data_IF_096986736005
#
_entry.id   IF_096986736005
#
_cell.length_a   1.000
_cell.length_b   1.000
_cell.length_c   1.000
_cell.angle_alpha   90.00
_cell.angle_beta   90.00
_cell.angle_gamma   90.00
#
_symmetry.space_group_name_H-M   'P 1'
#
loop_
_entity.id
_entity.type
_entity.pdbx_description
1 polymer ?
#
# COMPACT_ATOMS: atom_id res chain seq x y z
N UNK A 1 22.04 28.77 15.39
CA UNK A 1 21.50 29.28 13.90
C UNK A 1 20.44 27.93 13.94
N UNK A 2 19.20 28.11 13.79
CA UNK A 2 18.34 26.92 13.17
C UNK A 2 19.36 26.70 11.84
N UNK A 3 19.14 24.88 11.70
CA UNK A 3 19.66 24.48 10.70
C UNK A 3 18.98 24.71 9.38
N UNK A 4 19.20 25.68 8.61
CA UNK A 4 17.96 25.92 7.40
C UNK A 4 17.50 24.49 6.67
N UNK A 5 18.38 23.97 6.87
CA UNK A 5 18.19 22.45 5.91
C UNK A 5 17.21 21.66 6.77
N UNK A 6 17.08 21.68 7.83
CA UNK A 6 16.56 20.89 8.74
C UNK A 6 15.17 21.51 8.45
N UNK A 7 14.53 22.58 8.96
CA UNK A 7 13.08 23.42 8.21
C UNK A 7 12.86 22.62 6.98
N UNK A 8 13.78 22.65 6.08
CA UNK A 8 13.24 22.70 4.46
C UNK A 8 12.80 21.12 4.74
N UNK A 9 13.84 20.01 5.28
CA UNK A 9 13.43 18.60 5.34
C UNK A 9 12.20 18.49 5.77
N UNK A 10 11.79 19.02 7.13
CA UNK A 10 10.73 18.69 8.00
C UNK A 10 9.64 19.16 7.33
N UNK A 11 9.57 20.16 6.48
CA UNK A 11 8.66 21.06 5.98
C UNK A 11 8.14 19.87 4.42
N UNK A 12 9.23 19.27 3.89
CA UNK A 12 9.08 18.34 2.84
C UNK A 12 8.17 17.29 3.46
N UNK A 13 9.08 16.63 4.27
CA UNK A 13 8.40 14.99 4.80
C UNK A 13 6.87 15.11 5.09
N UNK A 14 6.53 16.56 5.75
CA UNK A 14 5.00 16.76 6.62
C UNK A 14 4.16 17.28 5.20
N UNK A 15 4.87 17.83 4.30
CA UNK A 15 4.04 17.95 3.03
C UNK A 15 3.45 16.58 2.34
N UNK A 16 4.61 15.25 2.21
CA UNK A 16 4.17 14.37 1.66
C UNK A 16 3.65 13.39 2.54
N UNK A 17 3.85 13.23 3.45
CA UNK A 17 2.87 12.70 4.58
C UNK A 17 1.32 13.35 4.69
N UNK A 18 1.36 14.84 4.48
CA UNK A 18 0.17 15.32 4.34
C UNK A 18 -0.74 15.54 2.81
N UNK A 19 0.16 14.72 1.70
CA UNK A 19 -0.21 14.60 0.39
C UNK A 19 -1.22 13.58 0.50
N UNK A 20 -1.72 13.70 -0.84
CA UNK A 20 -2.93 12.47 -1.31
C UNK A 20 -2.12 11.20 -2.00
N UNK A 21 -0.67 11.78 -2.30
CA UNK A 21 0.32 10.54 -3.06
C UNK A 21 -0.19 9.04 -2.40
N UNK A 22 -1.15 8.27 -2.84
CA UNK A 22 -0.88 6.73 -2.46
C UNK A 22 0.21 6.13 -3.00
N UNK A 23 0.92 6.82 -4.09
CA UNK A 23 2.18 6.07 -4.20
C UNK A 23 3.65 5.83 -3.70
N UNK A 24 3.54 6.88 -2.46
CA UNK A 24 4.56 7.25 -1.71
C UNK A 24 4.40 6.96 -0.14
N UNK A 25 5.04 6.38 0.52
CA UNK A 25 5.22 6.37 2.17
C UNK A 25 6.84 6.64 2.59
N UNK A 26 6.96 7.48 3.80
CA UNK A 26 8.14 7.96 4.08
C UNK A 26 8.18 7.85 5.27
N UNK A 27 9.22 7.66 5.96
CA UNK A 27 9.91 7.47 7.37
C UNK A 27 11.20 7.94 7.62
N UNK A 28 11.64 8.50 8.74
CA UNK A 28 12.64 9.23 9.21
C UNK A 28 12.47 9.10 10.72
N UNK A 29 13.63 9.08 11.50
CA UNK A 29 13.98 9.25 12.87
C UNK A 29 13.93 10.54 13.31
N UNK A 30 13.00 11.17 14.26
CA UNK A 30 13.21 12.37 15.51
C UNK A 30 14.91 12.58 15.37
N UNK A 31 15.66 11.34 15.56
CA UNK A 31 17.20 11.74 16.05
C UNK A 31 17.83 11.78 15.17
N UNK A 32 17.51 11.68 13.75
CA UNK A 32 18.37 11.87 12.58
C UNK A 32 17.40 12.05 11.41
N UNK A 33 16.49 13.19 11.06
CA UNK A 33 15.73 13.76 9.81
C UNK A 33 16.85 13.70 8.59
N UNK A 34 18.19 13.85 8.57
CA UNK A 34 18.94 13.92 7.18
C UNK A 34 18.82 12.65 6.73
N UNK A 35 18.60 11.31 7.89
CA UNK A 35 18.25 9.62 6.60
C UNK A 35 16.59 9.45 6.71
N UNK A 36 16.45 9.37 5.46
CA UNK A 36 15.05 9.45 5.61
C UNK A 36 14.80 7.81 4.27
N UNK A 37 13.69 6.92 5.03
CA UNK A 37 13.36 5.27 4.15
C UNK A 37 11.89 6.03 3.34
N UNK A 38 11.95 5.92 2.10
CA UNK A 38 11.09 5.99 1.36
C UNK A 38 10.69 4.50 0.70
N UNK A 39 9.29 4.28 0.67
CA UNK A 39 8.37 3.19 -0.18
C UNK A 39 8.03 4.08 -1.28
N UNK A 40 8.05 3.39 -2.65
CA UNK A 40 7.31 4.02 -4.35
C UNK A 40 6.85 2.67 -4.88
N UNK A 41 5.70 3.38 -4.43
CA UNK A 41 4.71 2.11 -5.43
C UNK A 41 5.47 2.18 -6.80
N UNK A 42 5.32 0.79 -7.43
CA UNK A 42 5.36 0.73 -9.45
C UNK A 42 4.75 1.05 -10.09
N UNK A 43 4.52 2.02 -11.32
CA UNK A 43 3.16 2.90 -11.68
C UNK A 43 2.72 1.58 -12.63
N UNK A 44 1.58 1.92 -12.41
CA UNK A 44 0.68 1.22 -13.10
C UNK A 44 1.09 0.73 -14.69
N UNK A 45 0.55 -0.63 -15.09
CA UNK A 45 0.52 -1.02 -16.62
C UNK A 45 2.14 -0.68 -17.39
N UNK A 46 3.23 -0.71 -16.15
CA UNK A 46 4.71 -1.56 -16.43
C UNK A 46 5.10 -2.34 -15.62
N UNK A 47 6.09 -2.93 -16.13
CA UNK A 47 6.68 -4.15 -15.37
C UNK A 47 7.00 -3.91 -13.83
N UNK A 48 6.53 -2.87 -13.40
CA UNK A 48 6.90 -2.15 -12.13
C UNK A 48 5.39 -1.95 -10.75
N UNK A 49 4.41 -3.05 -12.00
CA UNK A 49 3.07 -2.81 -10.92
C UNK A 49 2.86 -2.38 -9.67
N UNK A 50 2.53 -2.16 -8.78
CA UNK A 50 2.29 -1.75 -7.71
C UNK A 50 3.43 -2.43 -6.92
N UNK A 51 4.26 -2.08 -6.99
CA UNK A 51 5.92 -2.74 -6.57
C UNK A 51 5.93 -2.15 -5.55
N UNK A 52 6.41 -2.54 -4.51
CA UNK A 52 6.80 -1.89 -3.28
C UNK A 52 8.75 -1.37 -3.01
N UNK A 53 9.30 -0.76 -3.67
CA UNK A 53 10.24 -0.08 -4.08
C UNK A 53 10.67 0.84 -3.13
N UNK A 54 11.94 -0.20 -2.04
CA UNK A 54 12.13 0.92 -1.25
C UNK A 54 13.59 1.79 -1.57
N UNK A 55 13.73 2.63 -0.48
CA UNK A 55 14.67 3.88 -1.40
C UNK A 55 15.32 4.38 0.50
N UNK A 56 16.59 4.54 0.20
CA UNK A 56 17.04 5.51 1.56
C UNK A 56 17.66 6.32 1.00
N UNK A 57 17.40 7.32 1.70
CA UNK A 57 17.43 8.93 1.12
C UNK A 57 18.58 9.53 2.13
N UNK A 58 19.43 10.22 2.00
CA UNK A 58 20.49 10.85 2.82
C UNK A 58 20.36 12.35 2.49
N UNK A 59 20.31 13.72 3.08
CA UNK A 59 20.20 14.70 2.99
C UNK A 59 21.70 15.21 3.23
N UNK A 60 22.76 15.78 2.86
CA UNK A 60 23.61 16.31 2.91
C UNK A 60 23.30 17.95 3.74
N UNK A 61 24.76 18.09 4.46
CA UNK A 61 24.71 19.32 5.02
C UNK A 61 24.36 20.68 4.04
N UNK A 62 24.20 20.74 3.10
CA UNK A 62 23.96 21.76 1.94
C UNK A 62 23.04 21.62 1.29
N UNK A 63 21.89 20.80 1.78
CA UNK A 63 20.51 20.63 1.12
C UNK A 63 19.97 22.15 1.45
N UNK A 64 19.01 22.39 0.63
CA UNK A 64 18.94 22.28 -0.45
C UNK A 64 20.08 22.62 -1.93
N UNK A 65 20.69 22.96 -1.94
CA UNK A 65 21.86 23.92 -2.56
C UNK A 65 22.82 22.52 -3.81
N UNK A 66 23.20 21.31 -2.96
CA UNK A 66 22.90 19.72 -3.18
C UNK A 66 21.86 18.79 -3.52
N UNK A 67 21.89 17.70 -3.85
CA UNK A 67 20.78 16.88 -4.47
C UNK A 67 20.80 15.91 -2.81
N UNK A 68 19.83 15.21 -2.44
CA UNK A 68 20.59 14.58 -1.38
C UNK A 68 20.62 12.96 -1.71
N UNK A 69 21.63 12.16 -1.53
CA UNK A 69 21.92 11.11 -2.34
C UNK A 69 20.48 10.24 -2.12
N UNK A 70 20.90 8.82 -3.09
CA UNK A 70 19.76 8.07 -2.99
C UNK A 70 20.37 6.32 -3.45
N UNK A 71 19.62 5.83 -2.24
CA UNK A 71 19.96 4.07 -2.54
C UNK A 71 18.80 3.69 -2.44
N UNK A 72 18.43 2.89 -3.56
CA UNK A 72 17.89 1.66 -3.55
C UNK A 72 17.91 0.43 -2.69
N UNK A 73 17.12 -0.15 -1.97
CA UNK A 73 17.38 -0.81 -1.23
C UNK A 73 16.64 -2.55 -1.14
N UNK A 74 15.63 -2.50 -2.36
CA UNK A 74 14.70 -3.56 -2.83
C UNK A 74 15.70 -3.87 -4.39
N UNK A 75 16.88 -4.56 -3.75
CA UNK A 75 18.08 -5.06 -5.19
C UNK A 75 18.30 -6.58 -5.18
N UNK A 76 17.70 -7.52 -3.73
CA UNK A 76 17.82 -9.09 -3.89
C UNK A 76 19.12 -8.80 -3.43
N UNK A 77 19.75 -8.44 -2.61
CA UNK A 77 20.92 -8.67 -2.20
C UNK A 77 22.44 -8.21 -3.07
N UNK A 78 21.99 -7.13 -4.25
CA UNK A 78 23.06 -6.92 -5.19
C UNK A 78 22.71 -7.33 -6.46
N UNK A 79 22.02 -8.17 -6.20
CA UNK A 79 21.37 -9.27 -7.48
C UNK A 79 20.72 -8.53 -8.60
N UNK A 80 19.59 -7.94 -8.47
CA UNK A 80 18.67 -7.68 -9.01
C UNK A 80 18.61 -6.09 -9.76
N UNK A 81 18.54 -6.44 -10.58
CA UNK A 81 18.80 -4.98 -11.33
C UNK A 81 17.33 -4.91 -12.16
N UNK A 82 16.30 -4.08 -11.06
CA UNK A 82 15.10 -3.60 -11.97
C UNK A 82 15.34 -2.66 -13.04
N UNK A 83 15.89 -1.60 -13.13
CA UNK A 83 15.79 -0.83 -13.89
C UNK A 83 17.24 -0.38 -14.19
N UNK A 84 17.82 -0.03 -15.67
CA UNK A 84 19.01 0.87 -16.17
C UNK A 84 19.18 1.90 -15.29
N UNK A 85 19.10 2.72 -14.76
CA UNK A 85 19.21 3.89 -13.84
C UNK A 85 19.24 2.98 -12.41
N UNK A 86 18.49 2.21 -11.95
CA UNK A 86 19.20 1.48 -10.56
C UNK A 86 19.92 0.44 -10.76
N UNK A 87 21.04 0.58 -10.29
CA UNK A 87 22.15 -0.38 -10.73
C UNK A 87 21.63 -1.03 -8.89
N UNK A 88 22.33 -2.53 -9.43
CA UNK A 88 21.69 -3.60 -8.86
C UNK A 88 23.08 -3.91 -7.46
N UNK A 89 23.93 -2.72 -6.94
CA UNK A 89 24.18 -1.94 -5.89
C UNK A 89 23.36 -1.24 -5.08
N UNK A 90 22.38 -0.87 -5.54
CA UNK A 90 21.30 0.25 -5.02
C UNK A 90 21.79 1.73 -5.55
N UNK A 91 22.71 1.88 -6.13
CA UNK A 91 22.75 3.29 -7.02
C UNK A 91 22.00 3.55 -7.60
N UNK A 92 21.59 4.79 -7.53
CA UNK A 92 20.02 5.69 -8.38
C UNK A 92 21.34 6.63 -9.28
N UNK A 93 20.76 6.47 -10.57
CA UNK A 93 21.15 7.28 -11.49
C UNK A 93 20.60 8.24 -11.83
N UNK A 94 20.08 9.35 -11.03
CA UNK A 94 19.30 10.53 -11.13
C UNK A 94 20.20 11.39 -12.41
N UNK A 95 20.04 11.07 -13.89
CA UNK A 95 20.30 11.66 -14.67
C UNK A 95 20.13 13.64 -14.29
N UNK A 96 21.05 13.68 -13.60
CA UNK A 96 21.13 15.66 -13.66
C UNK A 96 22.70 15.61 -14.38
N UNK A 97 22.41 14.65 -15.52
CA UNK A 97 23.90 14.94 -16.94
C UNK A 97 23.63 16.29 -17.71
N UNK A 98 23.91 17.49 -17.47
CA UNK A 98 24.70 18.10 -18.77
C UNK A 98 23.71 19.11 -19.17
N UNK A 99 22.57 18.42 -19.98
CA UNK A 99 21.93 19.33 -20.60
C UNK A 99 21.03 20.67 -19.89
N UNK A 100 21.27 22.26 -20.15
CA UNK A 100 20.47 22.84 -19.91
C UNK A 100 18.89 22.54 -19.46
N UNK A 101 18.44 22.54 -18.55
CA UNK A 101 16.98 21.99 -18.08
C UNK A 101 16.83 21.29 -17.37
N UNK A 102 17.87 19.82 -17.14
CA UNK A 102 17.98 18.75 -16.38
C UNK A 102 18.40 18.88 -14.93
N UNK A 103 19.33 20.09 -14.57
CA UNK A 103 20.04 20.02 -13.57
C UNK A 103 19.31 20.07 -12.11
N UNK A 104 19.56 19.73 -11.33
CA UNK A 104 19.35 19.79 -9.75
C UNK A 104 19.66 21.40 -9.68
N UNK A 105 18.04 21.43 -9.08
CA UNK A 105 18.16 23.11 -8.43
C UNK A 105 17.06 23.05 -6.77
N UNK A 106 17.44 23.93 -6.31
CA UNK A 106 16.96 24.10 -4.87
C UNK A 106 15.03 24.66 -4.98
N UNK A 107 15.15 24.58 -6.20
CA UNK A 107 13.25 24.67 -6.45
C UNK A 107 12.78 23.16 -6.41
N UNK A 108 13.38 22.23 -6.88
CA UNK A 108 13.55 20.49 -6.71
C UNK A 108 13.54 20.80 -5.18
N UNK A 109 11.88 19.37 -4.95
CA UNK A 109 11.68 18.49 -3.87
C UNK A 109 11.70 17.31 -3.41
N UNK A 110 11.97 16.89 -2.53
CA UNK A 110 11.87 15.31 -2.28
C UNK A 110 10.19 14.58 -3.23
N UNK A 111 9.45 14.63 -3.07
CA UNK A 111 8.75 14.66 -3.98
C UNK A 111 8.57 14.53 -4.99
N UNK A 112 9.49 15.51 -5.90
CA UNK A 112 10.04 15.43 -7.67
C UNK A 112 11.09 14.00 -7.39
N UNK A 113 11.42 14.22 -6.58
CA UNK A 113 12.91 13.58 -7.40
C UNK A 113 12.28 12.03 -6.62
N UNK A 114 11.44 11.51 -5.85
CA UNK A 114 10.54 10.81 -5.90
C UNK A 114 10.16 10.02 -7.04
N UNK A 115 9.15 11.25 -7.38
CA UNK A 115 8.74 10.84 -8.89
C UNK A 115 9.80 11.00 -10.32
N UNK A 116 10.52 11.43 -10.14
CA UNK A 116 11.47 10.96 -11.50
C UNK A 116 11.89 9.51 -11.29
N UNK A 117 12.20 9.30 -10.10
CA UNK A 117 12.21 7.89 -10.15
C UNK A 117 11.53 6.80 -10.69
N UNK A 118 10.06 7.19 -10.86
CA UNK A 118 8.76 6.51 -10.88
C UNK A 118 8.39 6.48 -12.75
N UNK A 119 9.22 7.64 -13.60
CA UNK A 119 8.95 8.01 -14.69
C UNK A 119 9.54 7.05 -16.31
N UNK A 120 11.65 6.76 -15.43
CA UNK A 120 12.22 6.70 -16.10
C UNK A 120 11.77 5.80 -16.80
N UNK A 121 11.35 4.97 -17.69
CA UNK A 121 11.54 3.79 -18.70
C UNK A 121 13.10 3.29 -18.97
N UNK A 122 13.02 2.42 -19.45
CA UNK A 122 14.29 1.87 -20.46
C UNK A 122 13.98 2.34 -21.79
N UNK A 123 15.08 2.76 -22.89
CA UNK A 123 15.16 3.26 -24.40
C UNK A 123 15.39 2.32 -25.10
N UNK A 124 16.17 0.81 -24.77
CA UNK A 124 17.11 -0.14 -25.64
C UNK A 124 16.08 -0.93 -26.09
N UNK A 125 15.54 -0.86 -27.53
CA UNK A 125 14.35 -1.96 -28.14
C UNK A 125 14.82 -3.54 -28.16
N UNK A 126 16.16 -3.53 -27.70
CA UNK A 126 16.62 -5.35 -28.37
C UNK A 126 16.13 -5.96 -26.86
N UNK A 127 15.63 -6.96 -26.99
CA UNK A 127 15.09 -8.13 -25.95
C UNK A 127 14.31 -7.33 -25.14
N UNK A 128 13.60 -6.40 -25.51
CA UNK A 128 12.45 -5.56 -24.39
C UNK A 128 11.19 -6.50 -23.59
N UNK A 129 10.89 -7.56 -24.37
CA UNK A 129 9.80 -8.64 -23.69
C UNK A 129 10.21 -9.24 -22.88
N UNK A 130 11.56 -10.17 -23.44
CA UNK A 130 12.07 -10.91 -22.22
C UNK A 130 12.37 -10.43 -21.20
N UNK A 131 13.09 -8.72 -21.44
CA UNK A 131 13.05 -8.06 -20.04
C UNK A 131 12.18 -7.71 -19.13
N UNK A 132 11.53 -6.72 -19.84
CA UNK A 132 10.37 -7.16 -19.42
C UNK A 132 9.19 -8.06 -18.78
N UNK A 133 9.24 -9.08 -18.92
CA UNK A 133 8.68 -10.62 -18.35
C UNK A 133 9.60 -10.85 -16.95
N UNK A 134 10.81 -10.52 -17.33
CA UNK A 134 11.32 -11.00 -16.21
C UNK A 134 11.58 -10.06 -14.76
N UNK A 135 11.35 -8.61 -15.00
CA UNK A 135 10.95 -7.85 -14.26
C UNK A 135 9.59 -7.89 -13.69
N UNK A 136 8.90 -8.29 -14.61
CA UNK A 136 7.78 -8.34 -14.08
C UNK A 136 7.38 -9.48 -13.19
N UNK A 137 8.27 -10.55 -13.16
CA UNK A 137 8.30 -11.58 -11.85
C UNK A 137 8.87 -11.11 -11.03
N UNK A 138 9.76 -10.66 -11.47
CA UNK A 138 10.87 -10.28 -10.27
C UNK A 138 10.33 -9.35 -9.44
N UNK A 139 9.37 -8.05 -9.68
CA UNK A 139 8.81 -7.38 -8.96
C UNK A 139 7.62 -8.23 -8.37
N UNK A 140 7.04 -8.61 -8.38
CA UNK A 140 6.04 -9.62 -8.17
C UNK A 140 6.54 -10.56 -6.78
N UNK A 141 8.08 -11.12 -7.22
CA UNK A 141 8.79 -11.83 -6.18
C UNK A 141 9.18 -11.01 -5.15
N UNK A 142 10.19 -10.18 -5.43
CA UNK A 142 11.10 -9.31 -4.44
C UNK A 142 10.53 -7.91 -3.92
N UNK A 143 9.71 -7.50 -4.78
CA UNK A 143 8.89 -6.37 -4.45
C UNK A 143 7.35 -6.17 -3.52
N UNK A 144 7.15 -7.42 -3.65
CA UNK A 144 5.81 -7.50 -3.33
C UNK A 144 6.01 -8.69 -2.14
N UNK A 145 6.29 -9.62 -2.53
CA UNK A 145 5.81 -11.31 -2.26
C UNK A 145 7.12 -11.24 -0.73
N UNK A 146 8.69 -11.05 -1.18
CA UNK A 146 9.42 -11.11 -0.07
C UNK A 146 9.28 -9.86 0.82
N UNK A 147 8.77 -9.13 1.25
CA UNK A 147 8.63 -8.08 1.93
C UNK A 147 7.87 -8.45 2.60
N UNK A 148 6.60 -8.74 2.63
CA UNK A 148 5.04 -8.93 2.98
C UNK A 148 5.35 -10.41 3.77
N UNK A 149 6.27 -11.46 3.40
CA UNK A 149 6.73 -12.28 3.58
C UNK A 149 7.58 -12.48 4.91
N UNK A 150 8.13 -11.26 5.02
CA UNK A 150 9.42 -11.05 6.46
C UNK A 150 8.09 -9.97 7.35
N UNK A 151 7.80 -9.38 6.72
CA UNK A 151 6.59 -8.82 7.50
C UNK A 151 5.82 -9.48 8.66
N UNK A 152 5.26 -10.54 7.60
CA UNK A 152 4.66 -11.67 8.67
C UNK A 152 4.51 -12.75 9.12
N UNK A 153 6.27 -12.62 9.20
CA UNK A 153 7.11 -13.99 9.20
C UNK A 153 6.50 -15.20 8.86
N UNK A 154 6.48 -15.49 7.37
CA UNK A 154 5.84 -16.28 6.82
C UNK A 154 7.06 -16.91 5.81
N UNK A 155 7.52 -17.76 5.83
CA UNK A 155 8.66 -18.79 5.19
C UNK A 155 8.44 -18.65 3.70
N UNK A 156 8.84 -19.32 2.59
CA UNK A 156 8.26 -19.44 1.26
C UNK A 156 7.34 -20.65 1.33
N UNK A 157 7.93 -21.67 2.10
CA UNK A 157 6.67 -22.81 2.16
C UNK A 157 5.45 -22.67 2.31
N UNK A 158 4.88 -21.65 3.27
CA UNK A 158 3.76 -21.06 3.44
C UNK A 158 3.66 -21.44 5.07
N UNK A 159 4.65 -21.39 5.97
CA UNK A 159 4.60 -22.06 7.28
C UNK A 159 5.37 -20.39 7.86
N UNK A 160 4.67 -20.74 9.16
CA UNK A 160 5.19 -19.80 9.69
C UNK A 160 6.93 -19.53 10.51
N UNK A 161 7.63 -18.48 10.36
CA UNK A 161 9.04 -18.65 10.59
C UNK A 161 9.61 -18.49 12.15
N UNK A 162 8.78 -20.01 12.74
CA UNK A 162 8.86 -19.41 14.28
C UNK A 162 10.08 -19.11 14.90
N UNK A 163 11.04 -19.36 14.07
CA UNK A 163 12.14 -18.79 14.70
C UNK A 163 12.72 -17.26 15.42
N UNK A 164 11.80 -16.45 14.19
CA UNK A 164 11.64 -15.22 13.99
C UNK A 164 10.87 -14.92 14.98
N UNK A 165 9.27 -15.35 14.84
CA UNK A 165 8.38 -15.02 16.05
C UNK A 165 8.85 -15.13 17.53
N UNK A 166 9.74 -16.07 17.71
CA UNK A 166 10.09 -16.29 19.32
C UNK A 166 11.54 -14.93 19.49
N UNK A 167 12.05 -14.72 18.42
CA UNK A 167 13.26 -13.47 18.95
C UNK A 167 12.23 -12.25 18.86
N UNK A 168 11.38 -12.21 19.01
CA UNK A 168 10.02 -10.94 18.64
C UNK A 168 9.45 -10.89 19.79
N UNK A 169 9.19 -11.60 20.70
CA UNK A 169 8.06 -12.46 21.64
C UNK A 169 9.27 -12.17 23.48
N UNK A 170 10.44 -12.37 23.45
CA UNK A 170 11.10 -12.76 24.62
C UNK A 170 11.82 -11.48 25.29
N UNK A 171 11.45 -11.09 25.90
CA UNK A 171 11.47 -10.32 27.19
C UNK A 171 13.26 -10.20 27.68
N UNK A 172 13.71 -11.40 27.33
CA UNK A 172 15.18 -11.72 27.67
C UNK A 172 16.41 -10.86 27.17
N UNK A 173 16.58 -9.61 27.94
CA UNK A 173 18.01 -8.66 27.54
C UNK A 173 19.00 -9.36 27.45
N UNK A 174 19.22 -10.07 27.52
CA UNK A 174 20.96 -10.60 27.44
C UNK A 174 21.02 -10.94 26.24
N UNK A 175 22.66 -9.56 26.00
CA UNK A 175 23.69 -9.89 25.13
C UNK A 175 24.26 -10.07 24.22
N UNK A 176 23.35 -9.38 22.73
CA UNK A 176 24.05 -9.03 21.32
C UNK A 176 23.62 -8.05 21.18
N UNK A 177 24.84 -6.93 20.94
CA UNK A 177 24.36 -5.43 20.11
C UNK A 177 23.84 -5.38 18.89
N UNK A 178 23.84 -6.56 18.14
CA UNK A 178 23.38 -6.93 16.61
C UNK A 178 21.91 -6.96 16.08
N UNK A 179 20.85 -7.35 16.94
CA UNK A 179 19.88 -7.86 17.15
C UNK A 179 18.65 -7.59 17.64
N UNK A 180 18.80 -6.38 17.53
CA UNK A 180 16.69 -5.44 17.62
C UNK A 180 16.58 -6.15 16.45
N UNK A 181 15.02 -6.90 16.51
CA UNK A 181 14.34 -6.78 15.50
C UNK A 181 13.88 -5.52 14.67
N UNK A 182 14.43 -5.66 13.63
CA UNK A 182 14.49 -5.00 12.31
C UNK A 182 13.09 -3.86 12.21
N UNK A 183 13.09 -2.75 12.74
CA UNK A 183 11.86 -1.94 12.37
C UNK A 183 11.37 -1.65 11.32
N UNK A 184 10.03 -2.26 10.94
CA UNK A 184 9.92 -1.71 9.45
C UNK A 184 8.56 -0.89 9.39
N UNK A 185 8.65 0.41 9.05
CA UNK A 185 7.61 1.50 9.33
C UNK A 185 6.74 1.44 7.90
N UNK A 186 7.17 0.46 7.08
CA UNK A 186 6.15 0.17 5.90
C UNK A 186 5.49 -1.12 6.08
N UNK A 187 5.77 -2.05 7.29
CA UNK A 187 4.67 -2.78 7.11
C UNK A 187 3.00 -2.60 7.39
N UNK A 188 2.45 -1.94 7.96
CA UNK A 188 0.92 -1.84 7.75
C UNK A 188 0.78 -1.61 6.22
N UNK A 189 1.60 -0.28 5.78
CA UNK A 189 1.27 0.41 4.21
C UNK A 189 1.66 -0.42 3.15
N UNK A 190 2.40 -1.45 3.37
CA UNK A 190 2.04 -2.89 2.40
C UNK A 190 1.38 -3.80 2.71
N UNK A 191 0.97 -3.78 3.61
CA UNK A 191 -0.32 -4.78 3.87
C UNK A 191 -1.55 -4.22 3.88
N UNK A 192 -1.60 -3.14 3.80
CA UNK A 192 -2.80 -2.43 3.26
C UNK A 192 -2.87 -2.19 1.55
N UNK A 193 -1.94 -1.76 1.21
CA UNK A 193 -1.88 -1.54 -0.24
C UNK A 193 -1.92 -2.91 -1.14
N UNK A 194 -1.25 -4.05 -0.59
CA UNK A 194 -1.60 -5.53 -0.93
C UNK A 194 -2.71 -5.52 -1.34
N UNK A 195 -3.68 -5.57 0.01
CA UNK A 195 -4.98 -5.93 -0.03
C UNK A 195 -5.70 -5.25 -0.92
N UNK A 196 -5.61 -3.62 -1.62
CA UNK A 196 -6.05 -2.99 -2.60
C UNK A 196 -5.70 -3.69 -4.11
N UNK A 197 -4.75 -4.29 -4.39
CA UNK A 197 -4.18 -4.24 -5.08
C UNK A 197 -3.92 -5.69 -6.09
N UNK A 198 -4.26 -6.63 -4.89
CA UNK A 198 -4.88 -7.93 -4.97
C UNK A 198 -4.92 -8.74 -6.30
N UNK A 199 -6.18 -8.09 -6.33
CA UNK A 199 -6.91 -8.27 -8.35
C UNK A 199 -6.10 -8.12 -9.28
N UNK A 200 -5.27 -6.69 -9.21
CA UNK A 200 -4.19 -6.55 -10.30
C UNK A 200 -3.29 -7.49 -10.16
N UNK A 201 -2.67 -8.12 -9.17
CA UNK A 201 -1.29 -8.82 -9.21
C UNK A 201 -2.08 -10.05 -9.96
N UNK A 202 -3.41 -10.71 -9.22
CA UNK A 202 -3.75 -12.34 -9.68
C UNK A 202 -3.54 -11.52 -11.36
N UNK A 203 -4.17 -10.48 -12.18
CA UNK A 203 -4.55 -10.77 -13.02
C UNK A 203 -2.85 -10.63 -14.16
N UNK A 204 -1.94 -9.80 -13.65
CA UNK A 204 -0.86 -9.91 -14.14
C UNK A 204 -0.05 -11.23 -13.92
N UNK A 205 -0.41 -11.94 -13.41
CA UNK A 205 0.02 -13.33 -12.87
C UNK A 205 -0.54 -14.21 -13.89
N UNK A 206 -1.65 -14.11 -14.29
CA UNK A 206 -3.02 -14.50 -15.26
C UNK A 206 -2.16 -14.41 -16.97
N UNK A 207 -1.88 -13.11 -17.13
CA UNK A 207 -1.79 -13.05 -18.49
C UNK A 207 0.10 -13.54 -18.62
N UNK A 208 0.92 -13.57 -17.21
CA UNK A 208 2.14 -13.68 -17.60
C UNK A 208 2.19 -15.37 -18.05
N UNK A 209 1.67 -16.04 -17.59
CA UNK A 209 1.30 -17.28 -17.28
C UNK A 209 0.90 -18.50 -18.58
N UNK A 210 0.35 -17.71 -19.32
CA UNK A 210 0.06 -17.78 -20.80
C UNK A 210 1.12 -17.22 -21.86
N UNK A 211 2.30 -16.64 -21.56
CA UNK A 211 3.38 -15.67 -21.81
C UNK A 211 4.33 -16.58 -22.05
N UNK A 212 4.67 -17.19 -20.52
CA UNK A 212 5.93 -17.53 -19.99
C UNK A 212 5.77 -18.94 -19.11
N UNK A 213 5.71 -20.15 -19.88
CA UNK A 213 5.45 -21.37 -20.09
C UNK A 213 6.21 -21.59 -18.50
N UNK A 214 5.59 -22.25 -17.08
CA UNK A 214 6.34 -22.95 -16.00
C UNK A 214 7.80 -23.68 -16.46
N UNK A 215 8.64 -22.87 -15.28
CA UNK A 215 10.02 -23.48 -15.38
C UNK A 215 10.98 -22.72 -16.46
N UNK A 216 10.50 -22.02 -17.53
CA UNK A 216 11.32 -21.37 -18.20
C UNK A 216 12.20 -20.84 -17.57
N UNK A 217 13.68 -20.94 -18.24
CA UNK A 217 14.98 -19.73 -17.73
C UNK A 217 14.53 -18.32 -17.86
N UNK A 218 14.81 -17.44 -17.16
CA UNK A 218 15.35 -15.84 -17.78
C UNK A 218 16.36 -15.64 -18.39
N UNK A 219 15.94 -15.55 -19.58
CA UNK A 219 16.89 -15.11 -20.83
C UNK A 219 18.19 -13.86 -20.05
N UNK A 220 19.26 -14.02 -19.93
CA UNK A 220 20.47 -13.47 -19.55
C UNK A 220 20.17 -11.91 -20.61
N UNK A 221 19.95 -10.63 -19.70
CA UNK A 221 20.20 -9.38 -20.86
C UNK A 221 21.44 -8.97 -21.11
N UNK A 222 22.43 -8.34 -21.89
CA UNK A 222 23.21 -8.17 -21.98
C UNK A 222 23.85 -7.07 -20.76
N UNK A 223 23.72 -6.38 -19.94
CA UNK A 223 23.73 -5.77 -19.17
C UNK A 223 24.03 -6.22 -17.30
N UNK A 224 23.71 -8.00 -17.52
CA UNK A 224 23.88 -8.64 -16.78
C UNK A 224 25.74 -9.68 -16.61
N UNK A 225 25.92 -9.42 -15.70
CA UNK A 225 27.37 -10.03 -15.21
C UNK A 225 27.03 -10.63 -13.98
N UNK A 226 28.63 -11.59 -13.69
CA UNK A 226 28.64 -12.39 -12.77
C UNK A 226 27.91 -12.05 -11.42
N UNK A 227 27.94 -11.03 -11.56
CA UNK A 227 27.58 -9.80 -9.40
C UNK A 227 26.29 -8.95 -9.97
N UNK A 228 25.43 -9.39 -10.94
CA UNK A 228 24.52 -8.76 -10.95
C UNK A 228 23.17 -9.80 -11.88
N UNK A 229 23.56 -10.74 -12.05
CA UNK A 229 22.66 -12.03 -12.71
C UNK A 229 21.48 -11.67 -12.09
N UNK A 230 20.55 -12.34 -12.51
CA UNK A 230 19.12 -12.20 -12.56
C UNK A 230 18.85 -13.46 -12.93
N UNK A 231 19.62 -14.74 -12.31
CA UNK A 231 19.56 -16.44 -12.86
C UNK A 231 18.06 -16.34 -12.08
N UNK A 232 17.52 -17.37 -12.86
CA UNK A 232 16.11 -18.13 -12.12
C UNK A 232 15.45 -18.64 -13.11
N UNK A 233 13.87 -18.60 -12.93
CA UNK A 233 12.97 -19.11 -13.85
C UNK A 233 11.53 -18.84 -13.37
N UNK A 234 10.68 -18.73 -14.52
CA UNK A 234 9.17 -18.02 -14.36
C UNK A 234 8.22 -19.03 -13.58
N UNK A 235 8.12 -18.43 -12.27
CA UNK A 235 7.01 -20.01 -11.78
C UNK A 235 5.78 -19.28 -10.69
N UNK A 236 5.00 -18.67 -11.79
CA UNK A 236 4.05 -17.79 -12.03
C UNK A 236 2.33 -18.64 -10.75
N UNK A 237 2.40 -20.33 -11.08
CA UNK A 237 1.60 -20.76 -10.07
C UNK A 237 2.36 -20.77 -8.59
N UNK A 238 3.27 -20.31 -8.59
CA UNK A 238 4.17 -20.68 -6.92
C UNK A 238 4.10 -19.00 -6.25
N UNK A 239 4.14 -18.01 -7.71
CA UNK A 239 3.72 -16.72 -6.64
C UNK A 239 2.51 -16.44 -6.55
N UNK A 240 1.51 -17.23 -7.26
CA UNK A 240 -0.07 -17.10 -6.93
C UNK A 240 -0.27 -17.47 -5.66
N UNK A 241 0.50 -18.78 -5.21
CA UNK A 241 0.36 -19.72 -4.29
C UNK A 241 0.61 -18.67 -2.97
N UNK A 242 1.75 -18.13 -3.43
CA UNK A 242 2.77 -17.32 -2.07
C UNK A 242 1.34 -15.97 -1.75
N UNK A 243 0.96 -15.51 -2.77
CA UNK A 243 -0.07 -14.33 -2.71
C UNK A 243 -1.35 -15.04 -2.18
N UNK A 244 -1.84 -15.46 -2.27
CA UNK A 244 -3.07 -16.48 -1.58
C UNK A 244 -2.86 -16.11 -0.28
N UNK A 245 -1.46 -17.31 0.35
CA UNK A 245 -0.90 -17.25 1.64
C UNK A 245 -1.01 -16.10 2.23
N UNK A 246 -0.58 -14.99 1.83
CA UNK A 246 0.07 -13.38 2.36
C UNK A 246 -1.00 -12.68 2.61
N UNK A 247 -2.63 -12.77 1.83
CA UNK A 247 -3.76 -12.25 1.71
C UNK A 247 -4.34 -13.28 2.79
N UNK A 248 -4.62 -14.31 2.84
CA UNK A 248 -5.13 -15.27 4.25
C UNK A 248 -4.53 -14.74 5.49
N UNK A 249 -3.42 -14.67 5.35
CA UNK A 249 -2.56 -14.09 6.81
C UNK A 249 -2.99 -12.97 6.75
N UNK A 250 -2.83 -11.93 6.35
CA UNK A 250 -3.78 -10.67 6.38
C UNK A 250 -5.15 -10.72 7.40
N UNK A 251 -5.65 -11.01 6.32
CA UNK A 251 -7.27 -11.50 6.74
C UNK A 251 -7.07 -12.00 8.31
N UNK A 252 -6.68 -12.94 8.20
CA UNK A 252 -6.41 -13.84 9.65
C UNK A 252 -6.10 -12.75 10.33
N UNK A 253 -5.18 -12.14 10.25
CA UNK A 253 -4.44 -10.48 11.15
C UNK A 253 -5.70 -10.19 11.79
N UNK A 254 -6.27 -9.31 10.64
CA UNK A 254 -7.23 -8.79 11.05
C UNK A 254 -8.59 -9.04 11.99
N UNK A 255 -8.78 -10.49 11.43
CA UNK A 255 -9.77 -11.13 12.14
C UNK A 255 -9.24 -11.20 13.92
N UNK A 256 -8.12 -11.40 14.41
CA UNK A 256 -7.42 -11.23 15.63
C UNK A 256 -7.45 -10.23 16.38
N UNK A 257 -7.19 -8.95 15.39
CA UNK A 257 -7.37 -7.53 16.74
C UNK A 257 -8.81 -7.34 17.31
N UNK A 258 -9.99 -8.57 16.66
CA UNK A 258 -11.12 -8.20 17.56
C UNK A 258 -11.08 -8.94 18.87
N UNK A 259 -9.73 -9.91 18.80
CA UNK A 259 -9.87 -10.76 19.78
C UNK A 259 -9.07 -10.15 20.91
N UNK A 260 -8.04 -9.85 20.06
CA UNK A 260 -6.83 -8.73 21.14
C UNK A 260 -7.49 -7.56 21.49
N UNK A 261 -8.59 -6.86 20.85
CA UNK A 261 -9.08 -5.82 21.27
C UNK A 261 -10.02 -5.98 22.55
N UNK A 262 -10.53 -6.80 22.37
CA UNK A 262 -11.66 -7.69 23.59
C UNK A 262 -10.86 -7.62 24.76
N UNK A 263 -9.31 -8.01 24.79
CA UNK A 263 -8.79 -8.50 25.66
C UNK A 263 -7.83 -7.26 26.33
N UNK A 264 -7.66 -6.50 25.30
CA UNK A 264 -7.36 -4.90 25.76
C UNK A 264 -8.35 -4.13 26.43
N UNK A 265 -9.42 -4.19 26.10
CA UNK A 265 -10.80 -3.79 27.13
C UNK A 265 -11.19 -4.38 27.81
N UNK A 266 -10.76 -5.62 28.44
CA UNK A 266 -10.98 -6.01 29.84
C UNK A 266 -9.48 -5.87 30.59
N UNK A 267 -8.61 -5.50 29.97
CA UNK A 267 -7.08 -4.91 30.50
C UNK A 267 -7.41 -3.49 30.97
N UNK A 268 -8.17 -3.00 30.50
CA UNK A 268 -8.27 -1.53 30.57
C UNK A 268 -7.46 -0.79 29.68
N UNK A 269 -6.67 -1.05 29.00
CA UNK A 269 -5.69 -0.79 28.02
C UNK A 269 -6.09 0.72 27.58
N UNK A 270 -5.04 2.34 27.87
CA UNK A 270 -5.64 3.30 26.81
C UNK A 270 -6.19 3.49 25.81
N UNK A 271 -5.63 2.44 24.93
CA UNK A 271 -5.95 2.45 23.53
C UNK A 271 -7.42 2.15 23.43
N UNK A 272 -8.29 1.02 23.97
CA UNK A 272 -9.28 0.74 24.04
C UNK A 272 -10.52 2.07 24.74
N UNK A 273 -10.04 2.75 26.11
CA UNK A 273 -10.80 3.49 26.13
C UNK A 273 -10.92 4.91 25.48
N UNK A 274 -9.82 5.44 24.76
CA UNK A 274 -9.70 6.60 23.54
C UNK A 274 -10.53 5.72 22.71
N UNK A 275 -10.66 4.55 22.18
CA UNK A 275 -11.16 4.07 21.27
C UNK A 275 -12.74 4.13 21.36
N UNK A 276 -13.01 3.85 22.63
CA UNK A 276 -14.38 4.14 22.74
C UNK A 276 -14.93 5.06 22.69
N UNK A 277 -14.04 6.25 23.91
CA UNK A 277 -14.42 7.49 23.15
C UNK A 277 -14.93 8.14 22.15
N UNK A 278 -13.75 8.24 21.25
CA UNK A 278 -13.76 8.47 19.89
C UNK A 278 -15.70 7.75 19.06
N UNK A 279 -15.63 6.52 19.40
CA UNK A 279 -16.96 6.27 18.92
C UNK A 279 -18.20 6.72 19.25
N UNK A 280 -18.18 7.22 20.70
CA UNK A 280 -19.26 8.16 21.81
C UNK A 280 -19.33 9.08 20.86
N UNK A 281 -18.64 10.27 20.84
CA UNK A 281 -18.09 11.54 20.55
C UNK A 281 -18.97 11.68 19.36
N UNK A 282 -18.71 10.20 17.96
CA UNK A 282 -18.97 10.14 16.68
C UNK A 282 -20.54 9.99 16.63
N UNK A 283 -21.18 9.50 17.56
CA UNK A 283 -22.69 9.29 17.48
C UNK A 283 -23.18 10.08 18.00
N UNK A 284 -22.62 10.59 18.87
CA UNK A 284 -23.37 11.70 19.17
C UNK A 284 -23.65 13.19 18.36
N UNK A 285 -22.42 13.34 17.48
CA UNK A 285 -21.90 14.34 16.61
C UNK A 285 -22.90 13.67 15.46
N UNK A 286 -23.34 12.39 15.33
CA UNK A 286 -24.31 11.73 14.10
C UNK A 286 -25.39 12.36 14.68
N UNK A 287 -26.01 11.92 15.84
CA UNK A 287 -27.33 12.38 16.23
C UNK A 287 -27.57 13.78 16.02
N UNK A 288 -26.66 14.44 16.23
CA UNK A 288 -26.70 15.99 16.68
C UNK A 288 -27.30 16.74 14.97
N UNK A 289 -26.81 15.82 13.75
CA UNK A 289 -26.56 16.44 12.38
C UNK A 289 -27.98 15.79 11.78
N UNK A 290 -29.17 15.18 12.70
CA UNK A 290 -30.00 14.57 12.28
C UNK A 290 -29.81 13.87 10.57
N UNK A 291 -28.35 13.28 10.97
CA UNK A 291 -27.70 12.23 9.75
C UNK A 291 -28.17 10.93 9.71
N UNK A 292 -29.78 11.17 9.35
CA UNK A 292 -30.20 9.52 8.83
C UNK A 292 -29.62 8.74 8.06
N UNK A 293 -28.38 9.23 7.64
CA UNK A 293 -28.16 8.42 6.20
C UNK A 293 -26.83 7.83 6.73
N UNK A 294 -26.63 7.72 8.22
CA UNK A 294 -25.17 6.76 8.60
C UNK A 294 -25.85 6.53 10.26
N UNK A 295 -25.49 5.21 10.01
CA UNK A 295 -25.65 4.72 11.40
C UNK A 295 -24.56 4.14 11.64
N UNK A 296 -23.77 4.33 13.25
CA UNK A 296 -22.47 3.49 13.77
C UNK A 296 -23.26 2.78 15.18
N UNK A 297 -22.33 1.41 14.91
CA UNK A 297 -22.76 0.97 16.34
C UNK A 297 -21.41 -0.20 16.76
N UNK A 298 -20.94 -0.43 17.90
CA UNK A 298 -19.56 -1.26 18.04
C UNK A 298 -20.40 -2.91 18.09
N UNK A 299 -19.21 -3.74 17.22
CA UNK A 299 -19.77 -5.49 17.60
C UNK A 299 -19.62 -5.80 18.77
N UNK A 300 -20.49 -6.65 19.47
CA UNK A 300 -20.39 -7.41 20.78
C UNK A 300 -19.73 -5.81 21.90
N UNK A 301 -19.67 -5.16 21.85
CA UNK A 301 -19.31 -3.91 22.45
C UNK A 301 -17.80 -3.49 22.44
N UNK A 302 -16.96 -4.17 21.35
CA UNK A 302 -15.98 -4.40 20.91
C UNK A 302 -15.23 -2.86 20.80
N UNK A 303 -14.83 -1.99 20.95
CA UNK A 303 -14.02 -1.04 20.94
C UNK A 303 -13.46 -0.51 19.76
N UNK A 304 -13.12 -1.77 18.85
CA UNK A 304 -12.18 -2.35 17.97
C UNK A 304 -12.98 -3.30 16.24
N UNK A 305 -13.82 -2.99 17.38
CA UNK A 305 -14.80 -3.73 15.82
C UNK A 305 -16.00 -2.82 15.71
N UNK A 306 -15.80 -2.02 14.40
CA UNK A 306 -17.08 -0.75 14.54
C UNK A 306 -17.91 -1.66 13.14
N UNK A 307 -19.12 -1.30 13.13
CA UNK A 307 -20.27 -1.68 12.19
C UNK A 307 -20.63 0.13 11.95
N UNK A 308 -20.65 0.30 10.55
CA UNK A 308 -21.45 1.26 10.02
C UNK A 308 -21.93 1.05 9.17
N UNK A 309 -23.51 1.59 8.76
CA UNK A 309 -24.26 1.50 7.83
C UNK A 309 -24.76 2.71 7.70
N UNK A 310 -24.15 2.50 5.81
CA UNK A 310 -24.72 3.94 5.09
C UNK A 310 -25.93 3.80 4.18
N UNK A 311 -26.73 4.27 4.57
CA UNK A 311 -28.07 4.43 3.84
C UNK A 311 -27.70 5.58 2.98
N UNK A 312 -28.06 4.94 0.97
CA UNK A 312 -28.01 5.51 0.42
C UNK A 312 -28.91 6.72 0.00
N UNK A 313 -28.63 8.01 0.14
CA UNK A 313 -29.46 9.65 -0.55
C UNK A 313 -30.42 9.17 -1.74
N UNK A 314 -31.19 9.66 -1.40
CA UNK A 314 -32.74 10.07 -2.47
C UNK A 314 -31.45 10.54 -3.63
N UNK A 315 -32.10 10.54 -4.82
CA UNK A 315 -31.65 11.22 -5.95
C UNK A 315 -30.30 10.60 -6.50
N UNK A 316 -29.53 9.85 -5.75
CA UNK A 316 -28.25 9.38 -6.14
C UNK A 316 -28.39 8.13 -6.58
N UNK A 317 -27.00 7.76 -7.11
CA UNK A 317 -26.72 6.19 -7.63
C UNK A 317 -27.01 4.92 -6.77
N UNK A 318 -26.81 5.79 -5.20
CA UNK A 318 -27.28 4.50 -4.03
C UNK A 318 -28.29 4.41 -3.42
N UNK A 319 -29.19 5.20 -4.21
CA UNK A 319 -30.62 5.44 -3.43
C UNK A 319 -31.19 4.26 -3.32
N UNK A 320 -31.90 4.15 -2.11
CA UNK A 320 -32.77 2.71 -1.65
C UNK A 320 -31.62 1.66 -0.78
N UNK A 321 -30.53 1.81 -1.24
CA UNK A 321 -29.65 0.68 -0.93
C UNK A 321 -28.69 1.06 0.67
N UNK A 322 -28.11 0.19 1.05
CA UNK A 322 -28.47 -0.55 2.76
C UNK A 322 -26.78 -0.91 2.60
N UNK A 323 -25.83 -0.29 3.28
CA UNK A 323 -24.39 -0.85 2.46
C UNK A 323 -23.68 -1.01 4.17
N UNK A 324 -23.15 -2.03 4.83
CA UNK A 324 -23.19 -2.33 5.72
C UNK A 324 -21.54 -3.02 5.59
N UNK A 325 -20.83 -1.95 6.45
CA UNK A 325 -19.18 -1.90 6.29
C UNK A 325 -18.30 -2.30 7.37
N UNK A 326 -17.90 -3.42 8.16
CA UNK A 326 -17.10 -3.48 8.85
C UNK A 326 -15.85 -2.69 8.92
N UNK A 327 -15.75 -2.34 9.87
CA UNK A 327 -14.24 -1.79 10.03
C UNK A 327 -13.36 -2.40 11.60
N UNK A 328 -12.56 -2.93 11.25
CA UNK A 328 -11.45 -3.45 12.33
C UNK A 328 -10.00 -2.80 12.62
N UNK A 329 -10.26 -2.12 13.53
CA UNK A 329 -8.78 -1.50 14.29
C UNK A 329 -8.06 -2.55 15.46
N UNK A 330 -7.02 -1.71 14.66
CA UNK A 330 -5.56 -2.86 15.49
C UNK A 330 -5.40 -1.96 17.10
N UNK A 331 -5.28 -2.88 17.88
CA UNK A 331 -4.23 -2.77 19.07
C UNK A 331 -3.10 -1.36 19.14
N UNK A 332 -3.13 -1.86 17.61
CA UNK A 332 -1.49 -0.64 17.46
C UNK A 332 -2.10 0.81 16.91
N UNK A 333 -3.38 0.57 16.94
CA UNK A 333 -3.71 1.95 16.31
C UNK A 333 -3.62 3.31 17.17
N UNK A 334 -2.72 4.66 16.14
CA UNK A 334 -2.76 4.88 14.69
C UNK A 334 -1.57 4.44 14.22
N UNK A 335 -0.34 3.55 14.98
CA UNK A 335 0.44 3.06 13.73
C UNK A 335 0.05 2.42 13.05
N UNK A 336 -1.14 1.20 12.68
CA UNK A 336 -1.80 0.34 12.30
C UNK A 336 -2.83 0.91 11.85
N UNK A 337 -3.25 0.98 10.23
CA UNK A 337 -4.49 1.62 9.80
C UNK A 337 -5.73 1.07 10.09
N UNK A 338 -7.02 1.61 10.12
CA UNK A 338 -8.20 0.44 10.44
C UNK A 338 -8.43 -0.18 8.91
N UNK A 339 -8.26 -1.30 9.02
CA UNK A 339 -9.36 -2.53 7.54
C UNK A 339 -10.40 -2.39 7.49
N UNK A 340 -11.21 -2.07 6.13
CA UNK A 340 -12.69 -1.95 5.97
C UNK A 340 -12.96 -2.79 5.03
N UNK A 341 -13.85 -3.50 5.19
CA UNK A 341 -14.75 -4.24 4.48
C UNK A 341 -16.00 -4.33 4.15
N UNK A 342 -16.67 -4.18 3.06
CA UNK A 342 -18.15 -4.01 2.87
C UNK A 342 -18.42 -5.92 3.12
N UNK A 343 -19.47 -5.72 4.10
CA UNK A 343 -20.24 -7.15 4.75
C UNK A 343 -21.27 -7.76 3.50
N UNK A 344 -21.46 -6.15 2.68
CA UNK A 344 -22.94 -6.82 1.33
C UNK A 344 -21.80 -6.61 0.35
N UNK A 345 -21.95 -7.60 -0.62
CA UNK A 345 -21.25 -7.68 -2.19
C UNK A 345 -21.63 -6.15 -2.53
N UNK A 346 -20.45 -5.17 -3.30
CA UNK A 346 -20.74 -3.97 -3.81
C UNK A 346 -19.72 -3.89 -4.80
N UNK A 347 -20.47 -3.81 -6.38
CA UNK A 347 -20.05 -3.56 -7.55
C UNK A 347 -19.57 -2.50 -7.63
N UNK A 348 -18.34 -1.89 -7.59
CA UNK A 348 -17.73 -0.22 -7.11
C UNK A 348 -16.31 -0.50 -7.50
N UNK A 349 -16.00 1.15 -8.46
CA UNK A 349 -14.20 0.61 -8.63
C UNK A 349 -13.42 1.16 -7.59
N UNK A 350 -14.16 1.33 -6.09
CA UNK A 350 -13.03 1.28 -4.42
C UNK A 350 -13.54 0.47 -3.81
N UNK A 351 -13.96 -0.68 -4.52
CA UNK A 351 -14.50 -2.25 -3.63
C UNK A 351 -14.03 -3.54 -4.41
N UNK A 352 -13.23 -4.15 -3.72
CA UNK A 352 -12.53 -5.43 -4.62
C UNK A 352 -13.47 -6.58 -4.34
N UNK A 353 -13.03 -7.25 -5.27
CA UNK A 353 -13.80 -8.40 -4.98
C UNK A 353 -14.47 -9.11 -3.76
N UNK A 354 -13.50 -9.22 -2.61
CA UNK A 354 -13.28 -9.41 -1.68
C UNK A 354 -13.64 -8.46 -0.47
N UNK A 355 -14.58 -7.22 -1.05
CA UNK A 355 -15.29 -6.46 -0.06
C UNK A 355 -14.47 -5.28 0.37
N UNK A 356 -12.97 -5.76 0.38
CA UNK A 356 -12.43 -4.59 0.69
C UNK A 356 -12.31 -3.05 0.20
N UNK A 357 -12.72 -1.85 1.07
CA UNK A 357 -12.91 -0.52 0.52
C UNK A 357 -11.51 -0.27 0.40
N UNK A 358 -11.21 0.45 -0.65
CA UNK A 358 -10.13 1.93 -0.85
C UNK A 358 -10.93 3.23 -1.01
N UNK A 359 -10.19 4.05 0.31
CA UNK A 359 -10.52 4.93 0.99
C UNK A 359 -9.48 5.67 1.60
N UNK A 360 -9.39 7.21 1.40
CA UNK A 360 -8.20 7.79 2.10
C UNK A 360 -8.82 9.11 3.08
N UNK A 361 -8.80 8.55 4.07
CA UNK A 361 -8.84 9.74 5.37
C UNK A 361 -8.41 11.14 5.12
N UNK A 362 -9.10 12.04 5.59
CA UNK A 362 -8.21 13.54 5.90
C UNK A 362 -6.64 13.35 6.82
N UNK A 363 -7.21 12.77 8.11
CA UNK A 363 -6.59 12.28 9.01
C UNK A 363 -6.49 10.62 10.00
N UNK A 364 -5.14 10.29 10.05
CA UNK A 364 -5.14 8.77 10.10
C UNK A 364 -5.15 8.49 11.69
N UNK A 365 -5.12 9.42 12.27
CA UNK A 365 -5.04 9.47 13.88
C UNK A 365 -5.91 9.62 14.86
N UNK A 366 -7.42 9.99 13.84
CA UNK A 366 -8.50 10.25 14.50
C UNK A 366 -10.07 9.40 13.47
N UNK A 367 -10.50 8.15 14.74
CA UNK A 367 -11.39 7.47 13.63
C UNK A 367 -12.86 8.52 12.86
N UNK A 368 -13.19 9.74 13.32
CA UNK A 368 -13.79 10.40 12.31
C UNK A 368 -13.02 10.81 11.12
N UNK A 369 -12.45 10.85 10.73
CA UNK A 369 -11.81 11.31 9.50
C UNK A 369 -12.11 9.67 9.05
N UNK A 370 -11.56 8.65 9.25
CA UNK A 370 -11.71 7.70 8.50
C UNK A 370 -13.43 7.13 8.02
N UNK A 371 -14.33 7.31 9.19
CA UNK A 371 -16.21 7.50 8.60
C UNK A 371 -16.24 8.49 7.90
N UNK A 372 -15.71 9.77 7.37
CA UNK A 372 -16.06 11.13 6.69
C UNK A 372 -15.40 10.66 5.34
N UNK A 373 -14.22 9.51 5.43
CA UNK A 373 -13.39 9.00 4.10
C UNK A 373 -14.10 8.57 3.53
N UNK A 374 -14.82 6.97 4.72
CA UNK A 374 -15.80 5.70 3.93
C UNK A 374 -16.66 6.58 3.17
N UNK A 375 -17.44 7.30 3.75
CA UNK A 375 -19.18 8.30 3.58
C UNK A 375 -18.34 8.77 2.24
N UNK A 376 -17.55 9.27 2.03
CA UNK A 376 -17.14 10.90 1.16
C UNK A 376 -16.91 9.70 -0.29
N UNK A 377 -15.92 8.15 0.41
CA UNK A 377 -15.78 7.51 -1.33
C UNK A 377 -16.84 7.04 -1.81
N UNK A 378 -17.73 6.18 -0.89
CA UNK A 378 -19.21 6.13 -1.71
C UNK A 378 -20.01 6.81 -2.24
N UNK A 379 -19.84 8.38 -1.71
CA UNK A 379 -21.26 9.32 -2.51
C UNK A 379 -20.03 9.81 -3.76
N UNK A 380 -19.35 9.39 -4.23
CA UNK A 380 -18.32 10.32 -4.81
C UNK A 380 -18.87 8.98 -6.27
N UNK A 381 -19.36 10.10 -7.04
CA UNK A 381 -20.42 9.70 -8.48
C UNK A 381 -19.08 9.71 -9.62
N UNK A 382 -18.27 10.75 -9.51
CA UNK A 382 -17.18 11.07 -11.10
C UNK A 382 -15.79 11.31 -10.05
N UNK A 383 -15.19 10.13 -9.75
CA UNK A 383 -14.33 9.87 -9.62
C UNK A 383 -13.01 10.64 -10.59
N UNK A 384 -11.83 11.22 -10.65
CA UNK A 384 -10.96 11.05 -11.59
C UNK A 384 -10.71 9.82 -11.86
N UNK A 385 -10.09 9.66 -12.92
CA UNK A 385 -9.51 8.34 -13.01
C UNK A 385 -7.97 8.31 -12.69
N UNK A 386 -7.70 7.21 -11.39
CA UNK A 386 -6.94 7.15 -10.81
C UNK A 386 -6.52 5.52 -10.69
N UNK A 387 -6.17 4.46 -11.35
CA UNK A 387 -5.42 3.10 -11.31
C UNK A 387 -4.64 2.58 -10.07
N UNK A 388 -4.58 3.81 -9.28
CA UNK A 388 -4.04 3.46 -7.79
C UNK A 388 -5.40 3.58 -6.66
N UNK A 389 -6.24 4.46 -6.73
CA UNK A 389 -7.77 3.91 -6.02
C UNK A 389 -8.76 2.93 -6.55
N UNK A 390 -8.16 2.45 -7.57
CA UNK A 390 -9.32 1.63 -8.35
C UNK A 390 -9.15 0.03 -8.16
N UNK A 391 -9.92 -0.45 -7.32
CA UNK A 391 -9.12 -1.81 -6.52
C UNK A 391 -10.01 -3.30 -7.48
N UNK A 392 -11.06 -2.58 -8.37
CA UNK A 392 -11.96 -3.63 -8.84
C UNK A 392 -11.56 -3.13 -10.49
N UNK A 393 -10.79 -4.08 -11.20
CA UNK A 393 -10.41 -3.47 -12.44
C UNK A 393 -10.91 -4.10 -13.45
N UNK A 394 -12.26 -4.51 -13.46
CA UNK A 394 -13.38 -5.56 -14.20
C UNK A 394 -14.10 -4.13 -13.72
N UNK A 395 -14.91 -3.52 -12.30
CA UNK A 395 -15.63 -2.60 -12.34
C UNK A 395 -15.11 -1.01 -12.85
N UNK A 396 -13.98 -0.60 -13.05
CA UNK A 396 -12.85 0.37 -13.67
C UNK A 396 -12.61 0.21 -15.30
N UNK A 397 -12.47 -0.99 -15.59
CA UNK A 397 -12.88 -0.77 -16.95
C UNK A 397 -14.11 -0.89 -17.47
N UNK A 398 -15.48 -0.82 -16.94
CA UNK A 398 -16.62 -0.74 -17.13
C UNK A 398 -17.24 0.64 -16.70
N UNK A 399 -16.65 1.41 -16.12
CA UNK A 399 -16.59 2.94 -15.40
C UNK A 399 -16.18 4.14 -16.52
N UNK A 400 -14.57 3.66 -16.80
CA UNK A 400 -13.80 4.62 -17.96
C UNK A 400 -14.07 4.37 -19.57
N UNK A 401 -14.78 2.75 -19.48
CA UNK A 401 -14.71 2.51 -20.91
C UNK A 401 -15.51 2.75 -21.92
N UNK A 402 -16.11 2.54 -22.97
CA UNK A 402 -16.97 2.94 -23.46
C UNK A 402 -18.58 3.18 -23.01
N UNK A 403 -19.33 4.15 -24.26
CA UNK A 403 -21.06 4.35 -23.77
C UNK A 403 -21.27 3.42 -23.38
N UNK A 404 -21.40 2.30 -23.46
CA UNK A 404 -22.30 0.90 -23.81
C UNK A 404 -21.35 0.40 -22.66
N UNK A 405 -19.80 -0.03 -22.06
CA UNK A 405 -19.33 0.00 -21.26
C UNK A 405 -19.85 0.72 -20.08
N UNK A 406 -20.00 1.72 -19.80
CA UNK A 406 -20.67 2.35 -18.74
C UNK A 406 -22.52 2.64 -18.12
N UNK A 407 -23.13 1.68 -19.38
CA UNK A 407 -24.42 1.29 -19.28
C UNK A 407 -24.58 -0.15 -18.47
N UNK A 408 -23.57 -0.98 -19.03
CA UNK A 408 -23.27 -2.38 -17.69
C UNK A 408 -22.46 -1.79 -16.26
N UNK A 409 -21.81 -1.18 -16.23
CA UNK A 409 -21.41 -0.69 -15.23
C UNK A 409 -22.39 0.20 -14.72
N UNK A 410 -23.49 0.63 -14.81
CA UNK A 410 -24.29 1.38 -14.20
C UNK A 410 -25.94 -0.10 -13.67
N UNK A 411 -25.54 -0.96 -14.77
CA UNK A 411 -26.63 -2.10 -14.45
C UNK A 411 -25.97 -2.94 -12.93
N UNK A 412 -24.62 -3.11 -13.10
CA UNK A 412 -24.14 -4.03 -12.23
C UNK A 412 -24.18 -3.16 -10.76
N UNK A 413 -24.06 -2.11 -10.88
CA UNK A 413 -23.82 -0.83 -9.96
C UNK A 413 -25.64 -1.05 -8.84
N UNK A 414 -26.73 -0.68 -9.75
CA UNK A 414 -27.87 -0.73 -9.44
C UNK A 414 -28.24 -2.08 -8.90
N UNK A 415 -27.34 -3.32 -9.03
CA UNK A 415 -28.33 -4.56 -9.09
C UNK A 415 -27.38 -5.14 -7.68
N UNK A 416 -26.22 -4.44 -7.67
CA UNK A 416 -25.58 -4.31 -6.30
C UNK A 416 -26.60 -4.23 -5.24
N UNK A 417 -26.60 -2.45 -5.31
CA UNK A 417 -27.56 -1.68 -4.64
C UNK A 417 -29.22 -2.14 -4.52
N UNK A 418 -29.75 -2.86 -5.22
CA UNK A 418 -31.03 -3.71 -5.19
C UNK A 418 -30.56 -4.69 -3.99
N UNK A 419 -29.61 -5.84 -3.77
CA UNK A 419 -29.46 -7.14 -3.09
C UNK A 419 -28.98 -5.86 -1.96
N UNK A 420 -28.11 -4.74 -1.42
CA UNK A 420 -27.96 -4.41 0.01
C UNK A 420 -29.07 -3.93 0.82
N UNK A 421 -30.60 -3.76 0.14
CA UNK A 421 -31.68 -3.46 0.69
C UNK A 421 -32.48 -4.85 1.10
#
# INVERSE_FOLDING_TARGET
MSDQAILRITREIKQIQQGADLSLAVHYEDSDIRNVRAVILGPPDTPYQFGFFEFMIKFGKDYPGNPPSVRALTTNGGRCRFNPNIYSSGRVCLTWRGERGEQWSSAQCLESLLISMQTKSPTDKQNMDAYVAKIRHETLRIAVIEPLETSLNILPSGDLDLLAARASDSDDQLLYEDEKPSFDPFCDFRKSRFMWYFEPYMQSIDAAEVESPRKCKFKRMPFESSNNAMDGDFDYAELRRRMIVIKDRIISETRNWAVEGLLAKEQEWGIAASLQRQYEQIVESLKHQNNITVDLNLVDENPFVWKLTYFGRPMTHLDGGMFKIMIYLSPRFPEEQPRVFMETAFFHVRVSKEGVLCYVPKRTEEMRYHIEGIVATLEEEHPPYDPRTTVNPEASRLFWGSASDRKKYNRELRRSVERTA
#
